data_IF_757804979361
#
_entry.id   IF_757804979361
#
_cell.length_a   1.000
_cell.length_b   1.000
_cell.length_c   1.000
_cell.angle_alpha   90.00
_cell.angle_beta   90.00
_cell.angle_gamma   90.00
#
_symmetry.space_group_name_H-M   'P 1'
#
loop_
_entity.id
_entity.type
_entity.pdbx_description
1 polymer ?
#
# COMPACT_ATOMS: atom_id res chain seq x y z
N UNK A 1 -13.60 32.20 -18.14
CA UNK A 1 -12.30 31.59 -18.17
C UNK A 1 -11.96 32.21 -19.49
N UNK A 2 -10.44 31.31 -19.87
CA UNK A 2 -10.56 31.28 -21.18
C UNK A 2 -11.81 30.17 -22.52
N UNK A 3 -11.75 31.05 -23.45
CA UNK A 3 -12.78 30.88 -24.11
C UNK A 3 -14.13 30.76 -24.15
N UNK A 4 -14.72 31.45 -22.73
CA UNK A 4 -15.91 31.73 -21.93
C UNK A 4 -16.21 30.66 -21.54
N UNK A 5 -15.45 29.09 -21.25
CA UNK A 5 -15.84 28.43 -20.39
C UNK A 5 -16.36 29.07 -18.69
N UNK A 6 -17.59 28.20 -18.33
CA UNK A 6 -17.86 28.34 -16.86
C UNK A 6 -16.78 28.00 -15.46
N UNK A 7 -16.34 26.51 -16.00
CA UNK A 7 -15.11 25.88 -14.96
C UNK A 7 -14.46 25.29 -15.95
N UNK A 8 -13.16 24.96 -15.75
CA UNK A 8 -11.96 23.97 -16.02
C UNK A 8 -12.50 22.61 -16.12
N UNK A 9 -12.50 22.22 -17.05
CA UNK A 9 -12.66 20.70 -17.36
C UNK A 9 -11.64 19.73 -17.89
N UNK A 10 -11.26 18.89 -17.18
CA UNK A 10 -10.28 17.79 -17.77
C UNK A 10 -10.73 16.25 -17.76
N UNK A 11 -10.31 15.65 -18.57
CA UNK A 11 -10.61 14.40 -18.48
C UNK A 11 -8.83 13.07 -18.74
N UNK A 12 -9.25 12.54 -17.54
CA UNK A 12 -8.20 11.69 -17.09
C UNK A 12 -8.14 10.29 -17.69
N UNK A 13 -7.19 9.55 -17.60
CA UNK A 13 -6.92 8.36 -17.97
C UNK A 13 -5.95 7.46 -17.40
N UNK A 14 -6.03 6.53 -17.08
CA UNK A 14 -4.78 6.35 -16.04
C UNK A 14 -5.35 4.61 -15.44
N UNK A 15 -4.15 3.85 -15.55
CA UNK A 15 -4.06 2.53 -15.10
C UNK A 15 -4.34 2.38 -13.29
N UNK A 16 -5.04 1.39 -12.43
CA UNK A 16 -5.65 1.46 -11.02
C UNK A 16 -4.36 1.41 -10.46
N UNK A 17 -3.36 0.97 -11.05
CA UNK A 17 -2.03 0.81 -10.08
C UNK A 17 -1.10 2.32 -10.26
N UNK A 18 -1.54 3.44 -10.53
CA UNK A 18 -0.69 4.91 -10.77
C UNK A 18 -0.86 5.27 -9.09
N UNK A 19 0.14 6.02 -9.33
CA UNK A 19 0.44 6.60 -7.74
C UNK A 19 -0.60 6.40 -6.68
N UNK A 20 -0.58 6.40 -5.13
CA UNK A 20 -0.85 5.90 -4.43
C UNK A 20 -2.01 5.37 -4.44
N UNK A 21 -2.01 4.02 -3.98
CA UNK A 21 -3.21 3.36 -4.42
C UNK A 21 -3.73 2.30 -3.77
N UNK A 22 -4.53 1.63 -3.14
CA UNK A 22 -5.03 0.63 -2.84
C UNK A 22 -5.54 -0.62 -3.28
N UNK A 23 -5.06 -2.19 -2.98
CA UNK A 23 -4.92 -3.27 -4.03
C UNK A 23 -6.37 -4.22 -2.94
N UNK A 24 -7.47 -4.20 -4.18
CA UNK A 24 -8.35 -5.14 -3.43
C UNK A 24 -7.96 -6.70 -3.65
N UNK A 25 -8.50 -7.66 -2.79
CA UNK A 25 -8.32 -8.77 -3.32
C UNK A 25 -8.55 -9.58 -4.56
N UNK A 26 -9.73 -9.02 -5.08
CA UNK A 26 -10.21 -9.59 -6.64
C UNK A 26 -9.24 -9.39 -7.31
N UNK A 27 -8.21 -8.25 -7.20
CA UNK A 27 -7.44 -7.94 -8.22
C UNK A 27 -6.66 -8.76 -8.27
N UNK A 28 -6.43 -9.89 -7.67
CA UNK A 28 -5.05 -10.80 -8.05
C UNK A 28 -5.71 -12.42 -8.04
N UNK A 29 -7.15 -12.52 -7.38
CA UNK A 29 -7.67 -13.97 -7.19
C UNK A 29 -9.23 -13.71 -7.88
N UNK A 30 -9.30 -14.41 -8.95
CA UNK A 30 -10.48 -14.16 -9.51
C UNK A 30 -12.06 -14.88 -8.59
N UNK A 31 -11.54 -15.74 -7.85
CA UNK A 31 -12.54 -15.92 -7.03
C UNK A 31 -13.09 -14.98 -6.04
N UNK A 32 -12.36 -14.20 -5.89
CA UNK A 32 -12.41 -13.18 -4.89
C UNK A 32 -13.26 -12.09 -5.07
N UNK A 33 -12.68 -11.69 -6.55
CA UNK A 33 -13.57 -11.04 -8.06
C UNK A 33 -14.68 -11.63 -7.84
N UNK A 34 -15.17 -12.91 -8.69
CA UNK A 34 -16.17 -13.28 -7.97
C UNK A 34 -17.52 -13.36 -7.37
N UNK A 35 -16.29 -13.31 -5.99
CA UNK A 35 -17.05 -12.94 -4.51
C UNK A 35 -17.79 -11.69 -4.64
N UNK A 36 -17.56 -10.45 -4.87
CA UNK A 36 -17.50 -9.35 -4.65
C UNK A 36 -16.87 -8.66 -3.61
N UNK A 37 -15.32 -9.29 -3.73
CA UNK A 37 -14.36 -8.67 -2.80
C UNK A 37 -13.20 -7.60 -3.65
N UNK A 38 -13.60 -6.56 -4.50
CA UNK A 38 -13.53 -5.73 -5.17
C UNK A 38 -13.71 -4.47 -4.15
N UNK A 39 -13.08 -3.15 -5.25
CA UNK A 39 -12.89 -2.13 -4.74
C UNK A 39 -14.25 -1.72 -4.24
N UNK A 40 -15.34 -2.16 -5.61
CA UNK A 40 -16.68 -1.49 -5.65
C UNK A 40 -17.74 -2.45 -5.00
N UNK A 41 -18.51 -1.96 -4.01
CA UNK A 41 -19.51 -2.85 -3.03
C UNK A 41 -20.40 -2.98 -3.69
N UNK A 42 -20.71 -2.85 -5.40
CA UNK A 42 -21.43 -2.99 -6.04
C UNK A 42 -22.39 -4.66 -5.85
N UNK A 43 -24.19 -4.62 -5.43
CA UNK A 43 -24.60 -5.42 -6.03
C UNK A 43 -25.16 -6.67 -5.46
N UNK A 44 -24.98 -7.08 -3.90
CA UNK A 44 -25.38 -7.45 -3.31
C UNK A 44 -26.21 -7.25 -1.80
N UNK A 45 -27.03 -7.75 -0.97
CA UNK A 45 -27.26 -8.08 0.19
C UNK A 45 -26.14 -7.17 1.33
N UNK A 46 -24.63 -7.81 0.96
CA UNK A 46 -23.41 -7.85 1.53
C UNK A 46 -23.05 -6.04 1.91
N UNK A 47 -23.33 -5.14 1.25
CA UNK A 47 -23.32 -4.05 0.86
C UNK A 47 -23.31 -3.01 1.94
N UNK A 48 -24.45 -3.01 2.90
CA UNK A 48 -24.06 -2.36 3.92
C UNK A 48 -23.05 -2.85 5.24
N UNK A 49 -23.28 -4.70 5.55
CA UNK A 49 -22.22 -4.95 6.19
C UNK A 49 -20.53 -4.59 5.44
N UNK A 50 -20.04 -4.78 4.00
CA UNK A 50 -19.35 -4.52 3.60
C UNK A 50 -18.52 -3.02 3.33
N UNK A 51 -19.28 -2.01 3.41
CA UNK A 51 -19.00 -0.40 3.20
C UNK A 51 -18.22 -0.69 5.09
N UNK A 52 -18.98 -1.12 5.65
CA UNK A 52 -18.38 -1.06 7.45
C UNK A 52 -17.01 -1.87 7.33
N UNK A 53 -17.06 -3.22 6.66
CA UNK A 53 -16.11 -4.17 7.20
C UNK A 53 -14.91 -3.45 5.63
N UNK A 54 -15.12 -3.10 4.54
CA UNK A 54 -14.46 -2.52 4.00
C UNK A 54 -13.60 -0.99 4.19
N UNK A 55 -14.54 0.18 4.85
CA UNK A 55 -13.55 0.91 5.42
C UNK A 55 -13.04 0.77 6.55
N UNK A 56 -13.51 0.17 7.19
CA UNK A 56 -13.20 0.15 8.61
C UNK A 56 -11.36 -0.07 8.45
N UNK A 57 -10.75 -0.43 7.79
CA UNK A 57 -9.44 -0.93 7.91
C UNK A 57 -8.68 0.22 7.16
N UNK A 58 -9.36 1.29 6.60
CA UNK A 58 -8.84 2.63 6.29
C UNK A 58 -9.61 3.55 7.28
N UNK A 59 -10.00 3.37 8.00
CA UNK A 59 -9.95 4.65 9.16
C UNK A 59 -9.44 4.38 10.59
N UNK A 60 -8.57 4.94 10.97
CA UNK A 60 -8.36 5.50 12.16
C UNK A 60 -7.03 5.52 12.17
N UNK A 61 -6.21 5.42 13.70
CA UNK A 61 -4.57 5.33 13.57
C UNK A 61 -3.69 4.62 12.83
N UNK A 62 -2.79 4.92 12.37
CA UNK A 62 -1.65 4.14 11.69
C UNK A 62 -0.30 4.51 11.91
N UNK A 63 0.53 4.13 12.77
CA UNK A 63 1.88 4.38 12.82
C UNK A 63 2.47 4.03 12.10
N UNK A 64 3.59 5.13 11.29
CA UNK A 64 4.51 4.54 10.80
C UNK A 64 5.84 4.11 11.56
N UNK A 65 6.07 3.36 10.99
CA UNK A 65 7.39 1.91 11.85
C UNK A 65 8.48 2.48 10.12
N UNK A 66 9.76 2.89 10.99
CA UNK A 66 11.11 2.82 10.02
C UNK A 66 11.64 1.40 9.88
N UNK A 67 11.44 0.61 9.10
CA UNK A 67 12.22 -0.36 9.09
C UNK A 67 13.84 -0.08 8.61
N UNK A 68 14.46 -1.19 9.64
CA UNK A 68 15.73 -0.85 9.48
C UNK A 68 16.48 -0.92 8.05
N UNK A 69 17.50 0.10 7.66
CA UNK A 69 17.56 0.81 6.36
C UNK A 69 18.70 -0.36 5.82
N UNK A 70 19.03 -1.25 6.04
CA UNK A 70 19.49 -2.50 5.85
C UNK A 70 19.32 -3.69 5.17
N UNK A 71 18.15 -3.53 5.99
CA UNK A 71 17.21 -4.92 5.91
C UNK A 71 15.92 -5.02 4.97
N UNK A 72 15.25 -6.56 4.17
CA UNK A 72 13.68 -6.28 3.85
C UNK A 72 12.98 -6.97 5.07
N UNK A 73 12.24 -7.07 5.00
CA UNK A 73 11.20 -6.87 6.51
C UNK A 73 10.86 -9.09 6.34
N UNK A 74 11.80 -9.47 6.98
CA UNK A 74 11.77 -10.72 7.29
C UNK A 74 10.75 -11.04 9.00
N UNK A 75 10.86 -12.31 9.48
CA UNK A 75 10.16 -12.48 10.51
C UNK A 75 10.92 -11.95 11.84
N UNK A 76 12.35 -12.23 11.86
CA UNK A 76 12.95 -11.56 12.79
C UNK A 76 12.84 -9.88 12.81
N UNK A 77 13.01 -9.49 11.72
CA UNK A 77 12.47 -7.97 11.53
C UNK A 77 11.01 -7.33 12.35
N UNK A 78 10.01 -8.09 12.00
CA UNK A 78 8.85 -8.13 12.29
C UNK A 78 8.75 -8.18 13.77
N UNK A 79 9.45 -9.50 14.04
CA UNK A 79 9.09 -9.65 15.79
C UNK A 79 9.84 -8.26 16.55
N UNK A 80 11.02 -8.13 16.16
CA UNK A 80 11.63 -6.72 16.84
C UNK A 80 11.25 -5.59 16.87
N UNK A 81 10.36 -5.00 16.10
CA UNK A 81 9.43 -4.15 15.99
C UNK A 81 8.77 -4.48 17.33
N UNK A 82 8.22 -4.86 18.04
CA UNK A 82 7.30 -5.59 19.38
C UNK A 82 6.30 -4.61 19.45
N UNK A 83 5.02 -4.81 18.04
CA UNK A 83 4.10 -4.26 17.45
C UNK A 83 2.78 -3.82 18.89
N UNK A 84 2.67 -3.63 19.48
CA UNK A 84 1.61 -3.69 20.38
C UNK A 84 -0.06 -4.39 19.82
N UNK A 85 -0.77 -5.13 20.88
CA UNK A 85 -2.22 -5.37 20.44
C UNK A 85 -2.61 -4.37 20.20
N UNK A 86 -3.99 -4.97 19.31
CA UNK A 86 -5.14 -3.79 18.98
C UNK A 86 -4.38 -2.63 17.91
N UNK A 87 -3.15 -2.51 17.30
CA UNK A 87 -2.82 -1.91 16.30
C UNK A 87 -3.30 -2.64 15.30
N UNK A 88 -4.29 -2.03 14.61
CA UNK A 88 -5.33 -2.21 13.32
C UNK A 88 -4.45 -1.95 12.00
N UNK A 89 -3.80 -0.62 11.92
CA UNK A 89 -2.92 -0.27 10.38
C UNK A 89 -1.54 -0.04 10.84
N UNK A 90 -0.58 -0.12 10.14
CA UNK A 90 0.89 0.12 10.16
C UNK A 90 1.07 0.84 8.42
N UNK A 91 1.76 1.66 8.58
CA UNK A 91 2.47 1.86 7.28
C UNK A 91 4.33 1.84 7.61
N UNK A 92 4.67 1.29 6.59
CA UNK A 92 6.31 0.74 6.66
C UNK A 92 6.93 1.86 5.96
N UNK A 93 7.95 2.67 6.37
CA UNK A 93 8.96 3.54 5.99
C UNK A 93 9.98 2.54 5.80
N UNK A 94 10.04 2.71 4.34
CA UNK A 94 11.75 2.08 4.43
C UNK A 94 12.86 2.81 3.45
N UNK A 95 14.61 2.11 2.99
CA UNK A 95 14.98 2.89 2.15
C UNK A 95 14.71 2.95 1.24
N UNK A 96 13.44 2.64 0.65
CA UNK A 96 12.86 3.31 -0.85
C UNK A 96 12.59 4.13 -1.33
N UNK A 97 11.98 5.30 0.12
CA UNK A 97 12.11 6.55 0.04
C UNK A 97 12.90 7.19 -0.26
N UNK A 98 13.81 6.83 0.62
CA UNK A 98 15.11 7.70 0.62
C UNK A 98 16.22 7.74 -0.66
N UNK A 99 15.71 6.65 -1.15
CA UNK A 99 16.84 6.21 -2.79
C UNK A 99 15.85 7.14 -3.36
N UNK A 100 14.51 7.49 -3.37
CA UNK A 100 13.36 8.13 -4.25
C UNK A 100 13.43 7.44 -5.23
N UNK A 101 13.26 5.69 -5.29
CA UNK A 101 12.90 5.07 -6.18
C UNK A 101 11.26 5.14 -6.96
N UNK A 102 10.48 5.76 -6.34
CA UNK A 102 9.34 6.23 -7.33
C UNK A 102 9.22 6.81 -8.03
N UNK A 103 10.42 7.78 -8.49
CA UNK A 103 10.88 8.80 -9.49
C UNK A 103 11.78 8.20 -10.08
N UNK A 104 12.26 7.01 -10.03
CA UNK A 104 13.01 6.04 -10.81
C UNK A 104 12.75 5.64 -11.96
N UNK A 105 12.96 5.46 -13.54
CA UNK A 105 12.01 4.81 -14.91
C UNK A 105 12.50 3.14 -14.45
N UNK A 106 13.45 2.91 -13.63
CA UNK A 106 14.47 1.38 -13.47
C UNK A 106 15.05 1.39 -12.12
N UNK A 107 15.14 0.35 -11.09
CA UNK A 107 15.71 -0.16 -10.25
C UNK A 107 15.77 -1.76 -9.82
N UNK A 108 16.84 -2.26 -9.76
CA UNK A 108 17.74 -3.79 -9.48
C UNK A 108 17.13 -4.34 -8.31
N UNK A 109 16.71 -3.18 -7.00
CA UNK A 109 17.22 -3.65 -5.56
C UNK A 109 15.92 -2.65 -4.68
N UNK A 110 15.42 -3.52 -4.19
CA UNK A 110 14.49 -2.85 -2.97
C UNK A 110 13.80 -3.24 -2.10
N UNK A 111 13.90 -3.01 -0.51
CA UNK A 111 13.19 -3.07 0.29
C UNK A 111 11.62 -3.72 -0.17
N UNK A 112 11.50 -4.38 0.49
CA UNK A 112 10.19 -5.74 0.91
C UNK A 112 9.79 -6.70 1.46
N UNK A 113 8.64 -7.03 1.91
CA UNK A 113 8.06 -8.17 2.26
C UNK A 113 8.99 -9.43 2.11
N UNK A 114 9.74 -10.06 2.89
CA UNK A 114 9.77 -11.30 2.35
C UNK A 114 8.40 -12.21 3.40
N UNK A 115 8.38 -13.53 2.80
CA UNK A 115 7.04 -14.45 2.90
C UNK A 115 6.94 -14.89 4.36
N UNK A 116 7.93 -14.86 5.22
CA UNK A 116 8.04 -14.63 6.89
C UNK A 116 7.61 -13.98 7.63
N UNK A 117 8.41 -12.94 7.23
CA UNK A 117 7.60 -11.63 7.93
C UNK A 117 6.43 -11.33 7.43
N UNK A 118 5.59 -11.81 6.51
CA UNK A 118 3.97 -11.41 6.18
C UNK A 118 3.60 -12.41 7.15
N UNK A 119 3.78 -14.27 7.14
CA UNK A 119 2.99 -14.86 7.37
C UNK A 119 3.80 -14.07 9.48
N UNK A 120 4.88 -14.00 9.72
CA UNK A 120 4.76 -13.65 11.31
C UNK A 120 4.04 -12.31 11.19
N UNK A 121 3.58 -11.22 10.77
CA UNK A 121 2.90 -10.38 10.69
C UNK A 121 1.15 -10.73 11.03
N UNK A 122 0.38 -11.39 9.67
CA UNK A 122 -0.79 -12.36 9.65
C UNK A 122 -1.40 -12.69 10.87
N UNK A 123 0.26 -13.39 11.68
CA UNK A 123 -0.63 -14.57 12.85
C UNK A 123 -0.32 -14.11 13.94
N UNK A 124 0.99 -13.00 14.71
CA UNK A 124 1.10 -12.47 15.75
C UNK A 124 0.33 -11.32 15.66
N UNK A 125 0.04 -10.37 14.90
CA UNK A 125 -0.71 -9.11 14.80
C UNK A 125 -2.15 -8.69 14.47
N UNK A 126 -2.89 -8.00 15.17
CA UNK A 126 -3.97 -7.64 14.79
C UNK A 126 -4.10 -6.88 13.27
N UNK A 127 -3.22 -6.21 12.70
CA UNK A 127 -3.14 -5.41 12.01
C UNK A 127 -3.86 -5.90 10.77
N UNK A 128 -4.77 -5.39 10.28
CA UNK A 128 -5.53 -5.55 9.03
C UNK A 128 -5.51 -4.21 7.80
N UNK A 129 -4.77 -3.88 8.13
CA UNK A 129 -3.72 -2.73 6.55
C UNK A 129 -2.71 -2.46 6.76
N UNK A 130 -2.36 -2.59 6.01
CA UNK A 130 -0.27 -2.11 5.79
C UNK A 130 -0.53 -0.72 4.74
N UNK A 131 0.11 -0.02 5.01
CA UNK A 131 1.03 0.99 3.96
C UNK A 131 2.83 0.43 3.92
N UNK A 132 2.71 0.94 2.34
CA UNK A 132 3.97 0.70 1.85
C UNK A 132 4.42 1.71 0.77
N UNK A 133 5.79 2.19 0.67
CA UNK A 133 6.26 3.81 0.17
C UNK A 133 6.30 3.10 -1.26
N UNK A 134 6.51 1.92 -1.83
CA UNK A 134 6.94 1.39 -3.09
C UNK A 134 6.20 0.04 -3.80
N UNK A 135 5.89 0.62 -4.89
CA UNK A 135 4.87 -0.53 -5.89
C UNK A 135 6.27 -1.15 -7.17
N UNK A 136 6.67 -2.35 -6.74
CA UNK A 136 6.99 -2.87 -7.57
C UNK A 136 5.95 -3.99 -8.24
N UNK A 137 6.05 -3.36 -9.61
CA UNK A 137 4.94 -4.53 -10.51
C UNK A 137 4.87 -5.79 -10.82
N UNK A 138 5.94 -6.59 -9.71
CA UNK A 138 6.38 -7.72 -9.63
C UNK A 138 5.20 -8.76 -8.68
N UNK A 139 4.31 -9.52 -8.81
CA UNK A 139 3.34 -10.45 -7.96
C UNK A 139 4.57 -11.20 -7.47
N UNK A 140 4.26 -11.23 -5.53
CA UNK A 140 5.23 -11.66 -4.93
C UNK A 140 4.29 -12.65 -4.06
N UNK A 141 4.63 -13.38 -3.76
CA UNK A 141 3.51 -14.70 -3.31
C UNK A 141 3.58 -14.35 -1.81
N UNK A 142 4.19 -13.35 -0.81
CA UNK A 142 3.72 -12.39 0.16
C UNK A 142 2.23 -11.97 0.05
N UNK A 143 1.58 -11.21 -1.20
CA UNK A 143 0.92 -10.44 -1.12
C UNK A 143 -0.27 -11.44 -1.01
N UNK A 144 -0.44 -13.12 -1.68
CA UNK A 144 -1.01 -14.16 -1.37
C UNK A 144 -1.29 -14.27 0.36
N UNK A 145 -0.41 -14.24 0.91
CA UNK A 145 -0.44 -14.41 2.11
C UNK A 145 -1.23 -13.63 3.41
N UNK A 146 -0.68 -11.84 2.92
CA UNK A 146 -1.74 -10.85 2.98
C UNK A 146 -2.83 -11.24 2.72
N UNK A 147 -3.56 -11.48 1.26
CA UNK A 147 -5.00 -11.58 1.69
C UNK A 147 -5.58 -12.76 2.30
N UNK A 148 -4.83 -13.62 2.36
CA UNK A 148 -5.28 -14.84 3.10
C UNK A 148 -5.77 -14.72 4.58
N UNK A 149 -4.82 -14.19 4.98
CA UNK A 149 -4.21 -13.22 6.45
C UNK A 149 -5.98 -12.06 6.68
N UNK A 150 -6.69 -11.96 5.50
CA UNK A 150 -7.56 -10.73 5.43
C UNK A 150 -6.50 -9.19 5.99
N UNK A 151 -6.21 -8.85 5.52
CA UNK A 151 -5.24 -8.00 5.33
C UNK A 151 -5.00 -6.94 4.29
N UNK A 152 -5.23 -5.76 4.24
CA UNK A 152 -5.57 -4.63 2.68
C UNK A 152 -4.21 -4.48 2.64
N UNK A 153 -3.94 -3.77 1.67
CA UNK A 153 -2.43 -3.02 0.98
C UNK A 153 -2.38 -2.03 0.57
N UNK A 154 -2.27 -1.21 0.90
CA UNK A 154 -2.18 0.30 0.50
C UNK A 154 -0.55 0.69 0.01
N UNK A 155 -0.06 1.43 -1.25
CA UNK A 155 0.84 0.99 -2.08
C UNK A 155 1.53 2.92 -1.94
N UNK A 156 2.83 2.74 -2.30
CA UNK A 156 3.38 3.96 -2.69
C UNK A 156 3.14 5.02 -2.06
N UNK A 157 3.04 4.75 -0.31
CA UNK A 157 2.85 6.26 0.40
C UNK A 157 4.02 7.01 0.66
N UNK A 158 4.20 8.06 0.02
CA UNK A 158 5.73 8.70 0.26
C UNK A 158 5.22 9.72 1.22
N UNK A 159 5.93 9.64 2.54
CA UNK A 159 6.49 10.47 3.66
C UNK A 159 7.31 11.12 3.30
N UNK A 160 7.26 12.87 3.29
CA UNK A 160 8.30 13.63 3.18
C UNK A 160 8.87 14.00 4.47
N UNK A 161 9.98 13.16 4.92
CA UNK A 161 10.56 14.49 6.26
C UNK A 161 10.90 16.06 5.90
N UNK A 162 10.62 16.64 6.67
CA UNK A 162 10.00 18.19 6.52
C UNK A 162 11.71 18.54 5.78
N UNK A 163 12.63 17.87 6.06
CA UNK A 163 14.26 18.00 5.57
C UNK A 163 14.33 18.23 3.94
N UNK A 164 14.03 19.32 3.51
CA UNK A 164 13.81 19.89 2.04
C UNK A 164 15.01 19.60 1.28
N UNK A 165 15.96 19.25 1.12
CA UNK A 165 17.03 19.17 0.39
C UNK A 165 17.53 17.54 -0.34
N UNK A 166 16.38 17.85 -1.28
CA UNK A 166 16.77 16.83 -2.94
C UNK A 166 15.69 17.05 -3.45
N UNK A 167 15.69 18.45 -4.00
CA UNK A 167 15.45 17.97 -5.46
C UNK A 167 16.53 18.11 -6.52
N UNK A 168 16.91 17.22 -6.50
CA UNK A 168 17.41 17.35 -8.24
C UNK A 168 16.53 17.47 -9.15
N UNK A 169 16.21 18.83 -10.15
CA UNK A 169 16.11 18.55 -11.65
C UNK A 169 16.37 18.27 -12.47
N UNK A 170 16.02 17.14 -13.33
CA UNK A 170 16.26 16.09 -14.14
C UNK A 170 16.05 17.60 -15.08
N UNK A 171 17.12 17.90 -15.53
CA UNK A 171 16.96 18.95 -16.94
C UNK A 171 16.31 18.00 -18.34
N UNK A 172 15.09 18.38 -18.50
CA UNK A 172 14.23 17.81 -19.36
C UNK A 172 14.83 18.55 -20.13
N UNK A 173 15.27 17.31 -21.85
CA UNK A 173 15.96 17.58 -23.00
C UNK A 173 14.84 17.03 -23.85
#
# INVERSE_FOLDING_TARGET
MKNGSSFNYSIMKLHDHTGTHVDAPGHYLNHYFKAGFDVDTGSSKIAEVNLRHFLTPFLGPAPLIDVPRDKNITAEVMESLKIPRGVRRMLFGTLNTDRGLMYENFFTSFVRFKEDGTKWLVENTDVKLIGRDLNPLLSSGYFLVFLRGNVLLNRTLQHRTSDGSKTSRSNVR
#
